data_IF_675493423669
#
_entry.id   IF_675493423669
#
_cell.length_a   1.000
_cell.length_b   1.000
_cell.length_c   1.000
_cell.angle_alpha   90.00
_cell.angle_beta   90.00
_cell.angle_gamma   90.00
#
_symmetry.space_group_name_H-M   'P 1'
#
loop_
_entity.id
_entity.type
_entity.pdbx_description
1 polymer ?
#
# COMPACT_ATOMS: atom_id res chain seq x y z
N UNK A 1 -23.18 71.01 -15.85
CA UNK A 1 -21.89 70.69 -16.03
C UNK A 1 -20.28 70.31 -15.38
N UNK A 2 -19.79 69.13 -15.17
CA UNK A 2 -18.68 69.02 -14.32
C UNK A 2 -17.33 68.96 -15.72
N UNK A 3 -16.30 69.36 -15.08
CA UNK A 3 -15.22 68.75 -15.86
C UNK A 3 -14.25 67.89 -15.75
N UNK A 4 -14.53 67.15 -17.23
CA UNK A 4 -13.84 65.76 -17.10
C UNK A 4 -12.35 66.32 -17.19
N UNK A 5 -12.00 65.87 -15.76
CA UNK A 5 -10.19 65.51 -15.50
C UNK A 5 -9.67 64.85 -16.38
N UNK A 6 -9.14 65.25 -17.84
CA UNK A 6 -7.89 64.70 -18.76
C UNK A 6 -6.96 64.05 -18.17
N UNK A 7 -7.43 62.92 -17.39
CA UNK A 7 -5.97 62.25 -17.04
C UNK A 7 -5.80 61.36 -18.57
N UNK A 8 -4.42 61.90 -19.03
CA UNK A 8 -4.29 60.91 -20.14
C UNK A 8 -3.11 59.78 -19.78
N UNK A 9 -3.88 58.55 -20.29
CA UNK A 9 -2.76 57.30 -20.03
C UNK A 9 -1.37 57.76 -21.18
N UNK A 10 -0.42 57.99 -20.17
CA UNK A 10 0.86 56.95 -21.01
C UNK A 10 1.31 56.69 -21.13
N UNK A 11 1.42 55.81 -22.49
CA UNK A 11 1.75 55.05 -22.76
C UNK A 11 2.71 54.65 -22.44
N UNK A 12 2.91 53.05 -21.60
CA UNK A 12 4.79 52.68 -21.32
C UNK A 12 5.39 52.52 -22.61
N UNK A 13 6.31 53.29 -22.99
CA UNK A 13 7.54 53.01 -23.95
C UNK A 13 7.94 51.31 -23.66
N UNK A 14 8.34 51.05 -25.07
CA UNK A 14 8.88 49.63 -24.83
C UNK A 14 10.46 49.98 -24.98
N UNK A 15 11.07 49.57 -23.50
CA UNK A 15 12.29 49.66 -23.60
C UNK A 15 13.43 48.61 -24.76
N UNK A 16 13.50 49.06 -25.56
CA UNK A 16 14.57 48.19 -26.43
C UNK A 16 15.59 48.24 -25.62
N UNK A 17 16.22 46.95 -25.51
CA UNK A 17 17.86 46.51 -24.84
C UNK A 17 18.15 46.65 -25.32
N UNK A 18 19.22 47.21 -26.21
CA UNK A 18 20.13 46.85 -27.83
C UNK A 18 21.35 46.34 -27.49
N UNK A 19 21.72 45.88 -26.57
CA UNK A 19 22.46 45.10 -26.45
C UNK A 19 23.28 44.13 -25.70
N UNK A 20 23.45 42.75 -25.87
CA UNK A 20 23.43 41.89 -24.96
C UNK A 20 24.78 42.41 -24.14
N UNK A 21 25.58 42.56 -23.62
CA UNK A 21 25.90 43.66 -22.47
C UNK A 21 25.06 44.32 -21.70
N UNK A 22 24.53 45.52 -21.73
CA UNK A 22 23.01 45.68 -21.31
C UNK A 22 21.84 44.61 -20.80
N UNK A 23 21.59 43.74 -21.66
CA UNK A 23 21.03 42.75 -20.93
C UNK A 23 21.44 41.96 -20.28
N UNK A 24 23.10 41.71 -19.91
CA UNK A 24 23.54 41.00 -19.03
C UNK A 24 23.70 41.86 -18.00
N UNK A 25 24.10 43.38 -17.66
CA UNK A 25 24.04 43.83 -17.04
C UNK A 25 22.85 44.28 -16.34
N UNK A 26 21.39 44.33 -16.96
CA UNK A 26 19.84 44.67 -16.10
C UNK A 26 19.88 43.29 -15.73
N UNK A 27 19.96 42.11 -15.94
CA UNK A 27 20.02 40.36 -15.61
C UNK A 27 20.61 40.70 -14.16
N UNK A 28 21.81 40.75 -14.27
CA UNK A 28 22.97 40.79 -13.32
C UNK A 28 22.45 41.77 -11.66
N UNK A 29 22.05 42.83 -12.08
CA UNK A 29 21.08 43.88 -11.14
C UNK A 29 20.15 43.61 -10.97
N UNK A 30 19.33 42.54 -11.43
CA UNK A 30 17.82 42.29 -10.91
C UNK A 30 17.95 40.75 -10.46
N UNK A 31 19.80 39.79 -10.17
CA UNK A 31 19.49 38.91 -9.46
C UNK A 31 20.59 38.77 -8.42
N UNK A 32 20.90 40.06 -7.97
CA UNK A 32 22.17 40.56 -7.04
C UNK A 32 20.92 40.93 -6.08
N UNK A 33 20.50 40.04 -4.94
CA UNK A 33 19.31 40.59 -4.04
C UNK A 33 20.63 40.25 -2.84
N UNK A 34 20.85 41.09 -1.87
CA UNK A 34 21.12 40.96 -0.94
C UNK A 34 20.30 40.23 0.22
N UNK A 35 21.10 38.82 0.43
CA UNK A 35 19.90 38.06 1.59
C UNK A 35 20.17 38.27 2.94
N UNK A 36 18.83 39.43 2.56
CA UNK A 36 18.29 39.48 4.25
C UNK A 36 17.58 37.77 5.02
N UNK A 37 17.91 38.56 6.39
CA UNK A 37 17.39 36.98 7.46
C UNK A 37 15.80 37.46 7.18
N UNK A 38 15.57 36.44 6.20
CA UNK A 38 13.74 35.89 6.50
C UNK A 38 13.45 34.98 7.78
N UNK A 39 12.26 36.16 8.75
CA UNK A 39 11.67 35.08 9.64
C UNK A 39 11.17 33.97 8.71
N UNK A 40 10.68 32.84 9.50
CA UNK A 40 10.66 31.21 9.30
C UNK A 40 9.20 31.36 8.38
N UNK A 41 8.53 32.20 9.45
CA UNK A 41 7.27 32.25 8.65
C UNK A 41 7.03 32.98 7.55
N UNK A 42 7.58 34.09 7.34
CA UNK A 42 7.26 35.00 5.94
C UNK A 42 8.39 33.78 4.86
N UNK A 43 9.55 32.82 5.33
CA UNK A 43 10.07 32.26 4.26
C UNK A 43 8.81 30.82 3.44
N UNK A 44 8.60 30.44 5.12
CA UNK A 44 6.95 29.41 4.84
C UNK A 44 6.27 29.90 3.87
N UNK A 45 5.56 31.37 4.10
CA UNK A 45 5.25 31.96 3.28
C UNK A 45 5.18 31.70 1.60
N UNK A 46 6.35 32.77 1.56
CA UNK A 46 6.64 32.69 -0.03
C UNK A 46 7.05 31.39 -0.54
N UNK A 47 7.49 30.66 -0.21
CA UNK A 47 7.73 28.97 -0.39
C UNK A 47 6.25 28.90 -0.89
N UNK A 48 5.52 28.60 0.12
CA UNK A 48 4.27 28.31 0.00
C UNK A 48 3.45 29.08 -1.53
N UNK A 49 3.39 29.99 -1.63
CA UNK A 49 3.22 31.25 -2.95
C UNK A 49 3.94 30.68 -4.03
N UNK A 50 5.00 30.24 -3.95
CA UNK A 50 5.79 29.61 -5.38
C UNK A 50 5.32 28.35 -5.35
N UNK A 51 5.17 27.56 -4.59
CA UNK A 51 4.49 26.09 -4.68
C UNK A 51 3.56 26.14 -5.16
N UNK A 52 2.39 26.88 -5.39
CA UNK A 52 1.19 27.28 -5.39
C UNK A 52 1.04 27.70 -6.91
N UNK A 53 1.94 28.76 -7.21
CA UNK A 53 2.18 29.30 -8.69
C UNK A 53 3.29 28.10 -9.60
N UNK A 54 3.71 27.09 -8.83
CA UNK A 54 4.14 25.93 -9.86
C UNK A 54 3.04 25.01 -10.07
N UNK A 55 1.95 24.79 -9.54
CA UNK A 55 1.22 23.88 -9.21
C UNK A 55 0.27 24.38 -10.51
N UNK A 56 -0.08 25.35 -10.39
CA UNK A 56 -1.02 26.25 -11.72
C UNK A 56 -0.15 26.72 -12.89
N UNK A 57 1.09 26.82 -13.03
CA UNK A 57 1.66 26.50 -13.84
C UNK A 57 1.32 24.98 -14.80
N UNK A 58 1.84 24.06 -13.95
CA UNK A 58 1.49 22.72 -14.58
C UNK A 58 0.27 22.09 -14.71
N UNK A 59 -0.67 22.83 -14.15
CA UNK A 59 -2.41 22.66 -14.43
C UNK A 59 -2.60 23.06 -15.78
N UNK A 60 -1.63 24.30 -16.25
CA UNK A 60 -2.08 24.85 -17.23
C UNK A 60 -1.37 24.48 -18.43
N UNK A 61 -0.42 23.78 -18.38
CA UNK A 61 0.71 22.83 -18.95
C UNK A 61 0.05 22.09 -20.45
N UNK A 62 0.68 22.10 -21.54
CA UNK A 62 -0.49 21.21 -22.86
C UNK A 62 0.58 19.86 -22.31
N UNK A 63 -0.06 18.91 -23.16
CA UNK A 63 0.74 17.72 -22.65
C UNK A 63 1.88 17.49 -23.57
N UNK A 64 2.36 18.72 -24.69
CA UNK A 64 3.80 18.71 -25.29
C UNK A 64 4.71 19.15 -24.03
N UNK A 65 4.25 20.05 -23.73
CA UNK A 65 5.36 20.90 -22.78
C UNK A 65 5.40 19.78 -20.97
N UNK A 66 4.47 19.21 -21.22
CA UNK A 66 4.50 18.40 -19.86
C UNK A 66 5.67 17.43 -20.34
N UNK A 67 5.65 16.99 -21.20
CA UNK A 67 6.35 15.16 -21.74
C UNK A 67 7.64 16.03 -22.21
N UNK A 68 7.75 17.70 -22.80
CA UNK A 68 9.45 17.92 -22.52
C UNK A 68 9.76 18.08 -21.41
N UNK A 69 8.90 18.94 -20.26
CA UNK A 69 9.46 18.75 -19.15
C UNK A 69 10.07 17.87 -18.50
N UNK A 70 9.45 16.34 -18.23
CA UNK A 70 9.34 15.48 -17.79
C UNK A 70 10.65 14.92 -18.77
N UNK A 71 11.13 14.79 -19.82
CA UNK A 71 11.70 14.58 -20.46
C UNK A 71 13.33 15.02 -20.00
N UNK A 72 13.20 15.96 -19.85
CA UNK A 72 14.79 17.17 -19.20
C UNK A 72 14.62 16.67 -18.05
N UNK A 73 13.74 16.42 -16.94
CA UNK A 73 13.73 15.94 -15.78
C UNK A 73 14.46 14.72 -15.41
N UNK A 74 13.96 13.52 -16.24
CA UNK A 74 14.54 12.50 -16.92
C UNK A 74 16.05 12.33 -16.89
N UNK A 75 16.42 13.03 -17.69
CA UNK A 75 17.71 13.29 -18.81
C UNK A 75 18.66 13.75 -17.44
N UNK A 76 18.58 14.81 -16.63
CA UNK A 76 18.88 15.09 -15.19
C UNK A 76 18.82 14.12 -13.96
N UNK A 77 17.90 13.69 -14.20
CA UNK A 77 18.18 12.40 -13.15
C UNK A 77 18.96 11.17 -13.47
N UNK A 78 19.06 11.05 -14.84
CA UNK A 78 20.11 9.47 -15.50
C UNK A 78 21.57 10.54 -15.33
N UNK A 79 21.30 11.59 -15.62
CA UNK A 79 22.93 12.59 -15.66
C UNK A 79 23.46 12.14 -13.97
N UNK A 80 22.61 12.31 -13.60
CA UNK A 80 22.89 12.63 -12.01
C UNK A 80 23.57 11.62 -10.88
N UNK A 81 22.60 9.90 -11.58
CA UNK A 81 22.78 8.81 -11.02
C UNK A 81 24.52 8.41 -12.12
N UNK A 82 24.27 9.06 -13.31
CA UNK A 82 25.78 8.64 -13.93
C UNK A 82 27.02 8.83 -13.19
N UNK A 83 26.84 9.74 -12.16
CA UNK A 83 27.81 11.00 -11.53
C UNK A 83 27.98 10.46 -9.93
N UNK A 84 27.02 9.81 -9.68
CA UNK A 84 26.80 9.14 -8.04
C UNK A 84 27.84 7.99 -7.92
N UNK A 85 28.34 8.40 -6.95
CA UNK A 85 29.38 8.01 -5.77
C UNK A 85 28.89 6.51 -5.74
N UNK A 86 29.84 5.30 -5.23
CA UNK A 86 29.24 4.05 -4.74
C UNK A 86 28.92 4.20 -3.43
N UNK A 87 28.99 5.44 -2.57
CA UNK A 87 28.46 5.65 -0.96
C UNK A 87 26.94 5.87 -1.36
N UNK A 88 27.18 7.09 -2.60
CA UNK A 88 25.76 7.71 -2.77
C UNK A 88 25.00 6.69 -3.48
N UNK A 89 25.45 5.58 -4.21
CA UNK A 89 24.35 4.72 -4.19
C UNK A 89 23.82 3.65 -3.88
N UNK A 90 24.66 3.62 -2.68
CA UNK A 90 24.28 2.37 -1.87
C UNK A 90 23.24 2.89 -0.66
N UNK A 91 23.60 4.45 -0.02
CA UNK A 91 22.50 5.38 0.49
C UNK A 91 21.15 5.32 -0.06
N UNK A 92 21.05 5.73 -1.53
CA UNK A 92 20.21 6.12 -2.52
C UNK A 92 19.71 4.61 -2.63
N UNK A 93 19.89 3.56 -2.34
CA UNK A 93 19.17 2.24 -2.41
C UNK A 93 18.58 1.89 -1.19
N UNK A 94 19.38 2.07 -0.16
CA UNK A 94 18.86 1.47 1.45
C UNK A 94 17.36 2.58 1.21
N UNK A 95 17.59 4.01 1.11
CA UNK A 95 16.06 4.66 1.05
C UNK A 95 15.31 4.23 0.44
N UNK A 96 15.64 3.86 -0.23
CA UNK A 96 14.41 3.14 -1.39
C UNK A 96 13.92 1.58 -0.87
N UNK A 97 14.71 1.13 -0.53
CA UNK A 97 14.23 -0.17 0.29
C UNK A 97 13.76 -0.22 1.30
N UNK A 98 13.86 0.46 2.55
CA UNK A 98 13.23 1.09 3.41
C UNK A 98 11.93 1.52 3.19
N UNK A 99 11.71 2.00 2.25
CA UNK A 99 10.66 2.86 1.88
C UNK A 99 9.81 1.90 1.33
N UNK A 100 10.00 1.14 0.21
CA UNK A 100 9.32 0.48 0.26
C UNK A 100 8.95 -1.07 0.72
N UNK A 101 9.96 -1.24 2.10
CA UNK A 101 9.11 -2.12 3.39
C UNK A 101 8.55 -1.28 4.20
N UNK A 102 8.64 -0.03 3.97
CA UNK A 102 7.18 0.75 5.11
C UNK A 102 6.08 0.69 4.19
N UNK A 103 6.04 1.20 2.83
CA UNK A 103 4.69 0.99 2.43
C UNK A 103 4.29 -0.74 2.42
N UNK A 104 4.98 -1.43 1.96
CA UNK A 104 4.67 -3.07 2.43
C UNK A 104 3.22 -3.25 4.08
N UNK A 105 4.50 -2.58 4.81
CA UNK A 105 3.89 -2.90 6.05
C UNK A 105 2.31 -1.39 5.99
N UNK A 106 2.53 -0.56 5.58
CA UNK A 106 1.17 0.05 5.79
C UNK A 106 0.15 -0.75 5.26
N UNK A 107 0.28 -1.22 4.05
CA UNK A 107 -0.75 -1.82 3.28
C UNK A 107 -0.93 -3.33 4.32
N UNK A 108 0.16 -4.09 4.08
CA UNK A 108 -0.53 -5.03 5.71
C UNK A 108 -1.33 -4.36 7.07
N UNK A 109 -1.53 -3.24 7.17
CA UNK A 109 -1.83 -3.00 9.00
C UNK A 109 -3.52 -2.39 8.14
N UNK A 110 -3.10 -1.62 7.34
CA UNK A 110 -4.60 -1.52 6.22
C UNK A 110 -5.29 -2.67 6.28
N UNK A 111 -4.80 -3.53 5.34
CA UNK A 111 -5.73 -4.75 5.12
C UNK A 111 -6.01 -5.79 6.57
N UNK A 112 -4.78 -5.56 7.30
CA UNK A 112 -5.43 -6.16 8.72
C UNK A 112 -6.83 -4.87 9.71
N UNK A 113 -6.76 -4.10 9.25
CA UNK A 113 -7.28 -3.43 9.63
C UNK A 113 -8.93 -3.30 9.12
N UNK A 114 -8.70 -3.53 7.81
CA UNK A 114 -10.03 -3.55 7.18
C UNK A 114 -10.71 -5.32 7.47
N UNK A 115 -9.84 -6.48 7.40
CA UNK A 115 -10.29 -7.70 7.65
C UNK A 115 -11.02 -8.08 9.12
N UNK A 116 -10.41 -6.91 10.00
CA UNK A 116 -10.42 -6.91 11.73
C UNK A 116 -12.41 -6.35 11.55
N UNK A 117 -12.26 -4.83 10.86
CA UNK A 117 -13.52 -4.57 10.75
C UNK A 117 -14.60 -4.95 10.34
N UNK A 118 -14.49 -6.02 8.79
CA UNK A 118 -15.28 -6.97 8.30
C UNK A 118 -15.59 -8.15 9.33
N UNK A 119 -14.81 -8.94 10.26
CA UNK A 119 -15.01 -9.59 11.02
C UNK A 119 -16.00 -9.26 12.57
N UNK A 120 -15.60 -7.51 12.56
CA UNK A 120 -16.33 -7.26 14.17
C UNK A 120 -18.13 -6.75 13.40
N UNK A 121 -17.74 -6.33 11.91
CA UNK A 121 -19.59 -6.11 11.34
C UNK A 121 -19.74 -6.96 11.91
N UNK A 122 -19.26 -8.33 11.24
CA UNK A 122 -20.06 -9.69 11.04
C UNK A 122 -20.62 -10.31 12.21
N UNK A 123 -20.01 -10.29 13.35
CA UNK A 123 -20.29 -10.69 14.99
C UNK A 123 -21.94 -10.05 14.87
N UNK A 124 -21.82 -8.87 15.06
CA UNK A 124 -22.88 -8.14 15.06
C UNK A 124 -24.14 -8.28 14.05
N UNK A 125 -24.10 -8.57 12.70
CA UNK A 125 -24.58 -9.09 11.94
C UNK A 125 -25.09 -10.17 11.52
N UNK A 126 -24.79 -11.50 11.99
CA UNK A 126 -24.99 -12.63 12.65
C UNK A 126 -24.04 -12.97 14.04
N UNK A 127 -24.71 -12.93 15.22
CA UNK A 127 -24.70 -13.47 16.38
C UNK A 127 -24.17 -15.00 16.19
N UNK A 128 -22.91 -14.86 16.67
CA UNK A 128 -22.84 -16.16 16.89
C UNK A 128 -24.14 -17.38 16.92
N UNK A 129 -24.71 -18.05 15.81
CA UNK A 129 -25.84 -19.18 15.53
C UNK A 129 -24.66 -20.20 16.70
N UNK A 130 -25.79 -20.13 17.65
CA UNK A 130 -25.77 -21.39 18.89
C UNK A 130 -24.96 -22.91 17.86
N UNK A 131 -23.96 -22.99 17.79
CA UNK A 131 -23.87 -24.23 16.44
C UNK A 131 -25.02 -24.90 17.14
N UNK A 132 -25.68 -25.52 15.98
CA UNK A 132 -26.40 -26.72 15.89
C UNK A 132 -26.08 -27.87 16.89
N UNK A 133 -25.90 -27.92 18.20
CA UNK A 133 -25.13 -28.93 18.61
C UNK A 133 -25.64 -29.66 18.59
N UNK A 134 -25.38 -31.07 17.89
CA UNK A 134 -25.78 -32.18 16.70
C UNK A 134 -25.78 -32.98 18.30
N UNK A 135 -25.15 -32.67 19.52
CA UNK A 135 -25.22 -33.73 20.55
C UNK A 135 -24.16 -34.04 21.12
N UNK A 136 -24.06 -34.65 21.88
CA UNK A 136 -22.25 -35.74 22.07
C UNK A 136 -23.02 -37.55 21.20
N UNK A 137 -21.80 -37.88 20.10
CA UNK A 137 -22.16 -38.80 19.32
C UNK A 137 -22.27 -40.08 19.71
N UNK A 138 -23.07 -40.36 20.98
CA UNK A 138 -23.20 -41.47 21.67
C UNK A 138 -23.47 -42.63 20.83
N UNK A 139 -24.78 -42.70 19.91
CA UNK A 139 -25.54 -43.57 19.55
C UNK A 139 -24.81 -44.49 18.86
N UNK A 140 -24.50 -45.42 18.77
CA UNK A 140 -24.22 -46.52 19.38
C UNK A 140 -24.98 -47.38 17.38
N UNK A 141 -24.28 -48.36 16.58
CA UNK A 141 -24.86 -48.83 15.14
C UNK A 141 -24.50 -50.00 15.94
N UNK A 142 -25.47 -50.93 15.70
CA UNK A 142 -25.29 -52.65 16.93
C UNK A 142 -24.72 -53.65 15.26
N UNK A 143 -24.70 -52.91 13.91
CA UNK A 143 -24.32 -53.74 13.15
C UNK A 143 -22.78 -53.77 13.04
N UNK A 144 -22.14 -52.73 12.79
CA UNK A 144 -20.67 -52.34 12.77
C UNK A 144 -19.73 -51.30 13.80
N UNK A 145 -20.43 -51.13 15.22
CA UNK A 145 -19.89 -50.28 15.71
C UNK A 145 -19.64 -48.38 16.16
N UNK A 146 -19.99 -48.61 14.97
CA UNK A 146 -19.99 -46.94 14.24
C UNK A 146 -20.69 -46.15 15.63
N UNK A 147 -19.82 -45.15 16.01
CA UNK A 147 -20.91 -44.04 16.68
C UNK A 147 -21.59 -43.09 16.22
N UNK A 148 -22.80 -42.36 16.00
CA UNK A 148 -23.55 -41.32 14.91
C UNK A 148 -24.02 -40.25 16.26
N UNK A 149 -24.34 -39.44 15.68
CA UNK A 149 -25.44 -38.02 15.93
C UNK A 149 -26.74 -38.73 16.40
N UNK A 150 -27.31 -38.18 17.08
CA UNK A 150 -29.14 -38.85 17.48
C UNK A 150 -29.84 -38.10 16.49
N UNK A 151 -29.56 -37.07 15.16
CA UNK A 151 -30.61 -36.89 14.23
C UNK A 151 -29.87 -37.44 12.99
N UNK A 152 -28.85 -38.34 13.51
CA UNK A 152 -28.45 -38.55 11.75
C UNK A 152 -29.46 -40.11 11.34
N UNK A 153 -30.64 -40.72 12.27
CA UNK A 153 -31.38 -41.42 11.49
C UNK A 153 -32.66 -41.16 11.22
N UNK A 154 -32.93 -41.63 9.75
CA UNK A 154 -33.95 -41.27 8.95
C UNK A 154 -35.20 -41.77 9.42
N UNK A 155 -36.43 -41.32 9.08
CA UNK A 155 -37.29 -41.91 9.58
C UNK A 155 -37.72 -42.99 10.33
N UNK A 156 -36.98 -44.20 9.79
CA UNK A 156 -37.26 -45.83 9.94
C UNK A 156 -36.06 -46.13 11.14
N UNK A 157 -35.56 -45.02 12.03
CA UNK A 157 -34.57 -45.58 12.70
C UNK A 157 -33.17 -46.01 12.56
N UNK A 158 -32.96 -45.90 10.79
CA UNK A 158 -31.34 -46.47 10.13
C UNK A 158 -30.56 -44.92 10.07
N UNK A 159 -29.27 -45.04 10.61
CA UNK A 159 -28.78 -44.47 9.98
C UNK A 159 -28.10 -44.42 8.61
N UNK A 160 -28.27 -43.04 7.91
CA UNK A 160 -28.14 -42.96 6.87
C UNK A 160 -26.86 -43.58 5.82
N UNK A 161 -25.67 -43.22 6.47
CA UNK A 161 -24.34 -43.98 5.59
C UNK A 161 -24.04 -45.02 6.54
N UNK A 162 -24.48 -45.55 7.65
CA UNK A 162 -23.89 -46.84 8.45
C UNK A 162 -23.42 -48.09 8.17
N UNK A 163 -24.11 -48.62 7.11
CA UNK A 163 -23.55 -50.42 6.50
C UNK A 163 -24.46 -50.03 5.17
N UNK A 164 -23.41 -49.58 3.91
CA UNK A 164 -23.82 -50.85 2.94
C UNK A 164 -23.58 -52.64 3.20
N UNK A 165 -24.56 -53.34 3.50
CA UNK A 165 -24.49 -54.89 3.45
C UNK A 165 -22.54 -55.27 4.15
N UNK A 166 -22.28 -54.29 4.92
CA UNK A 166 -20.63 -54.85 5.69
C UNK A 166 -19.61 -54.70 4.49
N UNK A 167 -19.46 -53.82 3.82
CA UNK A 167 -18.52 -53.58 2.77
C UNK A 167 -17.74 -52.35 3.44
N UNK A 168 -17.27 -52.40 4.83
CA UNK A 168 -16.16 -51.59 5.02
C UNK A 168 -14.85 -52.43 5.54
N UNK A 169 -14.41 -52.59 4.57
CA UNK A 169 -12.77 -52.96 4.87
C UNK A 169 -12.67 -52.01 5.48
N UNK A 170 -12.02 -51.92 6.65
CA UNK A 170 -10.99 -51.34 7.27
C UNK A 170 -9.50 -51.20 6.47
N UNK A 171 -9.17 -50.90 5.56
CA UNK A 171 -8.17 -50.68 5.22
C UNK A 171 -7.16 -49.69 6.49
N UNK A 172 -6.89 -50.72 7.37
CA UNK A 172 -5.89 -50.01 8.41
C UNK A 172 -5.18 -48.64 7.63
N UNK A 173 -5.60 -47.51 7.68
CA UNK A 173 -5.41 -46.58 7.02
C UNK A 173 -3.50 -46.46 7.36
N UNK A 174 -2.71 -46.93 6.75
CA UNK A 174 -1.51 -46.22 6.38
C UNK A 174 -1.25 -44.78 6.58
N UNK A 175 -2.14 -43.84 7.36
CA UNK A 175 -1.82 -43.04 8.06
C UNK A 175 -0.36 -42.75 8.08
N UNK A 176 0.65 -41.83 7.46
CA UNK A 176 1.72 -41.47 8.22
C UNK A 176 2.52 -41.01 8.96
N UNK A 177 3.16 -41.86 9.08
CA UNK A 177 3.51 -41.57 11.03
C UNK A 177 3.46 -39.77 11.46
N UNK A 178 3.81 -39.11 10.90
CA UNK A 178 4.13 -37.65 10.44
C UNK A 178 2.63 -36.94 11.24
N UNK A 179 1.50 -37.64 10.71
CA UNK A 179 0.10 -37.83 11.52
C UNK A 179 -0.12 -37.47 12.69
N UNK A 180 0.37 -38.70 13.35
CA UNK A 180 0.05 -38.97 14.71
C UNK A 180 0.14 -38.55 15.73
N UNK A 181 1.12 -37.30 15.41
CA UNK A 181 1.86 -36.15 16.63
C UNK A 181 0.65 -35.44 16.64
N UNK A 182 -0.11 -35.47 15.69
CA UNK A 182 -1.31 -34.09 15.71
C UNK A 182 -2.68 -34.68 16.84
N UNK A 183 -2.67 -35.99 16.67
CA UNK A 183 -3.18 -36.74 17.32
C UNK A 183 -3.00 -36.89 19.05
N UNK A 184 -1.78 -37.59 18.99
CA UNK A 184 -1.39 -37.85 20.31
C UNK A 184 -0.61 -36.17 21.23
N UNK A 185 -0.95 -35.45 20.72
CA UNK A 185 -0.44 -33.59 21.31
C UNK A 185 1.39 -34.25 21.55
N UNK A 186 1.83 -34.70 21.26
CA UNK A 186 3.31 -34.65 20.48
C UNK A 186 3.38 -33.14 20.31
N UNK A 187 5.03 -32.63 20.76
CA UNK A 187 5.51 -31.31 19.85
C UNK A 187 6.10 -32.32 18.48
N UNK A 188 6.28 -32.00 17.08
CA UNK A 188 6.43 -32.12 16.32
C UNK A 188 8.10 -31.47 16.04
N UNK A 189 8.72 -32.20 16.48
CA UNK A 189 10.43 -32.23 16.51
C UNK A 189 10.80 -31.85 15.37
N UNK A 190 10.67 -31.00 14.45
CA UNK A 190 10.91 -30.75 13.48
C UNK A 190 12.37 -30.29 13.21
N UNK A 191 13.38 -30.86 13.28
CA UNK A 191 14.57 -30.36 13.05
C UNK A 191 15.03 -30.09 11.65
N UNK A 192 14.87 -28.88 11.47
CA UNK A 192 15.33 -27.95 10.34
C UNK A 192 16.81 -27.96 10.10
N UNK A 193 17.06 -28.80 9.36
CA UNK A 193 18.76 -29.63 8.75
C UNK A 193 18.80 -28.58 7.87
N UNK A 194 19.30 -27.41 7.68
CA UNK A 194 19.94 -26.73 6.76
C UNK A 194 21.24 -26.78 6.35
N UNK A 195 21.07 -27.82 5.52
CA UNK A 195 22.77 -27.88 4.56
C UNK A 195 22.58 -26.88 3.48
N UNK A 196 23.37 -25.93 4.32
CA UNK A 196 23.87 -25.31 3.15
C UNK A 196 24.91 -26.07 2.67
N UNK A 197 25.02 -26.15 1.21
CA UNK A 197 26.43 -25.88 0.47
C UNK A 197 26.33 -25.03 -0.87
#
# INVERSE_FOLDING_TARGET
>A
MLPVDGRQLVKRGRRVVETEEERSRIFNYGTTWPGQEEAEEQRNSRLSDMAQRGQERRAEETEEQRNGRLAVMGQRSQHRRAEETEEQTNSRLEVMAQRGQRRRAEERDENHHQIQTFYAARTVLYPIVEEPNCGEMENLCLKCGGLYFRDEKNTTGIYTHCCRNGNIIEQASVYPVEMKGLMDGSPMNYQCTSKIT
#
